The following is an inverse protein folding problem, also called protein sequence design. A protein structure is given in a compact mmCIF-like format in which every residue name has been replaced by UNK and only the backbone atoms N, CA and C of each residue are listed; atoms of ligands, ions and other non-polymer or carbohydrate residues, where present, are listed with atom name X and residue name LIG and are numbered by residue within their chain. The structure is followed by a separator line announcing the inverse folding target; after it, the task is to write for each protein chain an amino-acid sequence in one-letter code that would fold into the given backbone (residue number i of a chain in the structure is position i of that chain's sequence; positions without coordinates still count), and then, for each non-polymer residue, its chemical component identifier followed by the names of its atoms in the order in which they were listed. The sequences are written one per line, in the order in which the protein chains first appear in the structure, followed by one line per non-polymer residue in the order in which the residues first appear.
data_IF_854702614019
#
_entry.id   IF_854702614019
#
_cell.length_a   1.000
_cell.length_b   1.000
_cell.length_c   1.000
_cell.angle_alpha   90.00
_cell.angle_beta   90.00
_cell.angle_gamma   90.00
#
_symmetry.space_group_name_H-M   'P 1'
#
loop_
_entity.id
_entity.type
_entity.pdbx_description
1 polymer ?
#
# COMPACT_ATOMS: atom_id res chain seq x y z
N UNK A 1 -2.48 -8.29 4.51
CA UNK A 1 -2.71 -8.13 3.15
C UNK A 1 -0.98 -7.71 2.92
N UNK A 2 -0.35 -8.69 1.50
CA UNK A 2 0.59 -8.06 1.48
C UNK A 2 0.47 -7.70 -0.48
N UNK A 3 1.14 -6.73 -0.60
CA UNK A 3 0.91 -6.29 -2.22
C UNK A 3 2.84 -6.12 -2.40
N UNK A 4 3.15 -6.57 -3.78
CA UNK A 4 4.22 -6.75 -3.76
C UNK A 4 4.69 -6.10 -5.70
N UNK A 5 5.09 -4.80 -5.91
CA UNK A 5 5.69 -4.10 -7.03
C UNK A 5 6.56 -4.89 -7.24
N UNK A 6 6.92 -5.14 -8.70
CA UNK A 6 8.20 -6.09 -9.28
C UNK A 6 8.43 -5.03 -10.18
N UNK A 7 8.84 -3.80 -9.31
CA UNK A 7 9.45 -2.47 -9.55
C UNK A 7 8.98 -1.18 -8.95
N UNK A 8 9.96 0.17 -9.32
CA UNK A 8 9.81 1.42 -8.88
C UNK A 8 8.46 1.86 -8.98
N UNK A 9 7.33 1.85 -8.29
CA UNK A 9 6.28 2.71 -8.81
C UNK A 9 6.33 4.53 -9.40
N UNK A 10 5.54 4.69 -10.15
CA UNK A 10 5.27 6.23 -10.10
C UNK A 10 5.24 6.95 -8.97
N UNK A 11 5.00 7.95 -8.53
CA UNK A 11 4.96 8.74 -6.83
C UNK A 11 3.95 8.34 -6.20
N UNK A 12 3.00 7.99 -7.26
CA UNK A 12 1.25 7.40 -6.86
C UNK A 12 0.81 6.78 -7.31
N UNK A 13 0.65 5.66 -7.08
CA UNK A 13 -0.19 4.05 -7.56
C UNK A 13 -1.44 3.46 -7.26
N UNK A 14 -2.27 2.82 -7.51
CA UNK A 14 -3.31 2.38 -7.32
C UNK A 14 -3.66 0.97 -7.36
N UNK A 15 -3.74 0.14 -6.00
CA UNK A 15 -4.06 -1.56 -5.98
C UNK A 15 -5.60 -1.91 -6.35
N UNK A 16 -5.75 -2.26 -7.75
CA UNK A 16 -7.52 -1.84 -8.25
C UNK A 16 -7.76 -3.07 -7.72
N UNK A 17 -7.44 -4.27 -7.15
CA UNK A 17 -8.25 -5.06 -6.60
C UNK A 17 -8.42 -4.95 -5.27
N UNK A 18 -7.94 -3.97 -4.55
CA UNK A 18 -8.43 -3.71 -3.04
C UNK A 18 -9.66 -2.88 -2.85
N UNK A 19 -10.55 -2.21 -4.31
CA UNK A 19 -11.65 -2.03 -4.41
C UNK A 19 -12.70 -2.39 -3.48
N UNK A 20 -12.62 -3.59 -3.58
CA UNK A 20 -13.46 -4.77 -2.87
C UNK A 20 -13.48 -4.51 -1.27
N UNK A 21 -12.29 -4.03 -0.83
CA UNK A 21 -12.48 -3.60 0.85
C UNK A 21 -13.21 -2.48 0.89
N UNK A 22 -13.75 -2.71 2.21
CA UNK A 22 -14.80 -1.99 2.98
C UNK A 22 -13.74 -0.52 3.19
N UNK A 23 -14.76 0.57 2.89
CA UNK A 23 -14.40 1.59 3.82
C UNK A 23 -13.77 1.59 5.01
N UNK A 24 -12.65 1.90 5.68
CA UNK A 24 -12.60 2.36 6.81
C UNK A 24 -11.58 0.43 7.67
N UNK A 25 -11.87 -0.69 6.30
CA UNK A 25 -10.95 -1.99 6.78
C UNK A 25 -9.79 -1.95 6.63
N UNK A 26 -9.24 -0.83 5.53
CA UNK A 26 -7.69 -0.50 5.98
C UNK A 26 -6.74 0.09 7.00
N UNK A 27 -6.14 -0.39 7.94
CA UNK A 27 -5.56 0.58 8.87
C UNK A 27 -4.71 1.28 9.03
N UNK A 28 -3.26 0.20 8.11
CA UNK A 28 -2.23 1.04 7.46
C UNK A 28 -1.66 0.37 6.50
N UNK A 29 -0.78 1.19 5.88
CA UNK A 29 0.01 0.70 5.17
C UNK A 29 1.76 1.00 5.11
N UNK A 30 2.42 0.05 5.19
CA UNK A 30 3.81 0.37 5.38
C UNK A 30 4.42 -0.24 4.11
N UNK A 31 5.92 0.19 3.56
CA UNK A 31 6.95 -0.44 2.78
C UNK A 31 7.61 -1.02 3.84
N UNK A 32 8.13 -2.20 3.85
CA UNK A 32 8.94 -3.24 4.31
C UNK A 32 9.83 -2.97 3.36
N UNK A 33 11.17 -2.65 4.65
CA UNK A 33 12.79 -1.95 4.28
C UNK A 33 12.53 -0.41 4.06
N UNK A 34 11.58 0.08 4.67
CA UNK A 34 10.91 1.86 5.25
C UNK A 34 11.10 1.92 6.19
N UNK A 35 11.16 3.18 6.48
CA UNK A 35 11.07 3.58 8.12
C UNK A 35 9.49 4.27 7.89
N UNK A 36 8.32 3.65 8.88
CA UNK A 36 6.94 4.62 9.06
C UNK A 36 6.13 4.48 8.04
N UNK A 37 4.49 4.60 8.37
CA UNK A 37 3.51 4.53 7.67
C UNK A 37 3.52 5.13 6.68
N UNK A 38 3.38 4.66 5.38
CA UNK A 38 2.64 5.19 3.95
C UNK A 38 1.45 6.70 4.15
N UNK A 39 1.64 7.65 3.22
CA UNK A 39 0.40 8.23 3.02
C UNK A 39 -0.39 7.32 1.88
N UNK A 40 -1.39 6.72 2.47
CA UNK A 40 -2.71 6.16 1.28
C UNK A 40 -4.40 6.57 1.81
N UNK A 41 -5.02 6.41 0.86
CA UNK A 41 -6.39 6.57 0.77
C UNK A 41 -7.10 5.18 0.04
N UNK A 42 -8.27 5.22 0.64
CA UNK A 42 -9.39 4.20 -0.18
C UNK A 42 -9.82 4.95 -1.09
N UNK A 43 -10.03 4.48 -2.41
CA UNK A 43 -10.85 5.28 -3.10
C UNK A 43 -11.94 4.54 -4.25
N UNK A 44 -12.81 4.84 -4.99
CA UNK A 44 -13.52 4.27 -5.16
C UNK A 44 -12.85 2.91 -6.40
N UNK A 45 -12.04 3.19 -6.71
CA UNK A 45 -10.93 2.46 -7.92
C UNK A 45 -10.11 1.29 -6.97
N UNK A 46 -10.11 1.66 -5.57
CA UNK A 46 -9.16 0.99 -4.71
C UNK A 46 -8.33 1.64 -3.93
N UNK A 47 -6.99 1.05 -3.19
CA UNK A 47 -6.78 1.62 -2.60
C UNK A 47 -5.29 2.41 -3.09
N UNK A 48 -5.40 3.74 -3.11
CA UNK A 48 -4.14 4.35 -3.60
C UNK A 48 -2.63 5.00 -2.81
N UNK A 49 -1.66 4.60 -2.62
CA UNK A 49 -1.14 4.98 -2.16
C UNK A 49 0.52 5.96 -2.45
N UNK A 50 0.79 6.57 -1.72
CA UNK A 50 1.87 7.93 -2.19
C UNK A 50 3.07 6.41 -2.19
N UNK A 51 4.25 6.78 -2.78
CA UNK A 51 5.35 5.69 -2.84
C UNK A 51 6.42 6.94 -1.58
N UNK A 52 6.54 6.07 -1.23
CA UNK A 52 8.03 7.06 -0.20
C UNK A 52 9.61 7.54 -1.27
N UNK A 53 9.91 8.29 -0.80
CA UNK A 53 11.06 8.57 -1.64
C UNK A 53 12.10 8.10 -1.23
N UNK A 54 12.59 7.27 -0.48
CA UNK A 54 13.84 6.52 -0.40
C UNK A 54 13.28 4.89 -0.57
N UNK A 55 13.97 4.36 -1.48
CA UNK A 55 14.34 2.93 -1.99
C UNK A 55 14.91 2.09 -1.01
N UNK A 56 14.25 1.18 -0.53
CA UNK A 56 14.71 0.08 0.24
C UNK A 56 15.30 -0.71 -0.66
N UNK A 57 15.32 -0.85 -1.51
CA UNK A 57 15.94 -2.07 -2.53
C UNK A 57 15.56 -1.77 -3.95
N UNK A 58 16.84 -2.52 -5.11
CA UNK A 58 16.38 -2.64 -6.34
C UNK A 58 15.31 -3.50 -7.20
N UNK A 59 14.85 -4.48 -6.58
CA UNK A 59 14.38 -5.61 -7.14
C UNK A 59 12.77 -5.42 -7.13
N UNK A 60 12.19 -5.76 -6.16
CA UNK A 60 10.96 -5.63 -5.21
C UNK A 60 10.28 -5.26 -4.44
N UNK A 61 9.40 -4.15 -4.15
CA UNK A 61 8.54 -3.59 -3.27
C UNK A 61 7.33 -4.04 -2.17
N UNK A 62 7.61 -4.39 -1.14
CA UNK A 62 6.58 -5.45 -0.49
C UNK A 62 6.08 -4.25 0.62
N UNK A 63 4.68 -3.80 0.31
CA UNK A 63 3.83 -2.95 0.99
C UNK A 63 3.03 -4.39 1.57
N UNK A 64 2.98 -4.00 3.42
CA UNK A 64 2.12 -4.46 4.14
C UNK A 64 1.13 -3.60 4.14
N UNK A 65 -0.57 -4.11 4.14
CA UNK A 65 -1.58 -3.71 4.39
C UNK A 65 -2.46 -4.44 5.50
N UNK A 66 -2.36 -3.39 6.85
CA UNK A 66 -2.98 -4.29 8.14
C UNK A 66 -4.15 -3.59 7.82
N UNK A 67 -5.29 -4.57 7.95
CA UNK A 67 -6.46 -4.36 7.56
C UNK A 67 -6.85 -4.24 9.22
N UNK A 68 -8.46 -3.93 9.33
CA UNK A 68 -8.90 -3.73 10.67
C UNK A 68 -10.05 -5.03 10.84
N UNK A 69 -9.60 -6.14 11.33
CA UNK A 69 -10.48 -7.16 11.18
C UNK A 69 -11.54 -6.74 12.50
N UNK A 70 -12.59 -6.33 11.46
CA UNK A 70 -13.94 -7.06 12.51
C UNK A 70 -14.20 -8.32 12.66
N UNK A 71 -13.99 -8.59 14.04
CA UNK A 71 -14.03 -10.70 14.05
C UNK A 71 -15.86 -10.33 14.30
#
# INVERSE_FOLDING_TARGET
LYAIVLGWPEREFVIESTHALYPGEVRSVELLGAAGELKWEMTAKGLKIERPDQRPCDHAYAFKITRNTSV
#
